data_IF_197270896956
#
_entry.id   IF_197270896956
#
_cell.length_a   1.000
_cell.length_b   1.000
_cell.length_c   1.000
_cell.angle_alpha   90.00
_cell.angle_beta   90.00
_cell.angle_gamma   90.00
#
_symmetry.space_group_name_H-M   'P 1'
#
loop_
_entity.id
_entity.type
_entity.pdbx_description
1 polymer ?
#
# COMPACT_ATOMS: atom_id res chain seq x y z
N UNK A 1 18.73 20.28 10.43
CA UNK A 1 18.19 20.73 8.89
C UNK A 1 17.23 18.89 8.60
N UNK A 2 16.28 18.98 8.82
CA UNK A 2 15.41 17.88 8.65
C UNK A 2 13.94 17.99 8.21
N UNK A 3 13.61 19.17 7.27
CA UNK A 3 12.54 19.41 6.93
C UNK A 3 12.29 19.44 5.28
N UNK A 4 13.34 19.40 4.71
CA UNK A 4 13.48 19.44 3.05
C UNK A 4 13.23 17.78 2.12
N UNK A 5 13.04 16.75 3.42
CA UNK A 5 13.21 15.85 2.99
C UNK A 5 11.18 14.94 2.71
N UNK A 6 10.63 15.76 3.70
CA UNK A 6 8.95 15.83 2.80
C UNK A 6 8.11 16.47 2.07
N UNK A 7 8.88 17.39 1.79
CA UNK A 7 8.64 18.50 1.09
C UNK A 7 8.89 18.26 -0.57
N UNK A 8 10.15 17.75 -0.53
CA UNK A 8 10.70 17.63 -2.11
C UNK A 8 9.97 16.19 -2.32
N UNK A 9 9.42 15.17 -1.32
CA UNK A 9 9.23 13.80 -1.84
C UNK A 9 7.52 14.07 -2.76
N UNK A 10 6.74 15.30 -1.59
CA UNK A 10 5.54 15.71 -2.49
C UNK A 10 5.54 16.61 -3.46
N UNK A 11 6.71 17.44 -3.76
CA UNK A 11 6.76 17.90 -4.93
C UNK A 11 7.27 17.21 -5.98
N UNK A 12 7.81 16.02 -5.75
CA UNK A 12 8.22 14.85 -7.10
C UNK A 12 6.66 14.05 -7.64
N UNK A 13 5.78 13.56 -6.20
CA UNK A 13 4.45 12.58 -6.49
C UNK A 13 3.82 13.65 -6.96
N UNK A 14 3.24 15.09 -6.72
CA UNK A 14 2.89 16.12 -7.80
C UNK A 14 3.06 16.48 -8.97
N UNK A 15 4.71 16.63 -9.17
CA UNK A 15 5.29 16.64 -10.86
C UNK A 15 5.07 14.99 -11.70
N UNK A 16 5.35 14.22 -10.91
CA UNK A 16 4.56 12.77 -11.87
C UNK A 16 3.31 12.69 -12.28
N UNK A 17 2.75 13.07 -11.21
CA UNK A 17 1.21 13.11 -11.36
C UNK A 17 0.42 14.00 -12.53
N UNK A 18 1.20 15.37 -12.58
CA UNK A 18 0.71 15.76 -13.80
C UNK A 18 1.37 16.22 -15.11
N UNK A 19 2.57 14.99 -15.80
CA UNK A 19 3.52 14.35 -16.53
C UNK A 19 2.44 14.12 -18.02
N UNK A 20 1.27 13.36 -17.33
CA UNK A 20 0.79 12.61 -18.86
C UNK A 20 -0.46 13.76 -18.99
N UNK A 21 -0.87 14.79 -18.30
CA UNK A 21 -1.52 16.04 -18.86
C UNK A 21 -0.57 17.40 -19.71
N UNK A 22 0.31 17.43 -19.32
CA UNK A 22 1.55 18.17 -20.07
C UNK A 22 1.45 17.04 -21.10
N UNK A 23 2.14 16.14 -21.55
CA UNK A 23 1.95 15.71 -22.73
C UNK A 23 0.59 15.56 -23.81
N UNK A 24 -0.86 15.07 -23.09
CA UNK A 24 -2.02 15.25 -23.76
C UNK A 24 -1.78 17.15 -24.11
N UNK A 25 -1.59 18.04 -23.51
CA UNK A 25 -1.98 18.78 -24.23
C UNK A 25 -0.76 19.82 -25.33
N UNK A 26 0.61 19.03 -24.97
CA UNK A 26 1.20 19.16 -26.12
C UNK A 26 0.28 18.83 -27.12
N UNK A 27 0.17 17.70 -27.47
CA UNK A 27 -0.63 16.27 -28.40
C UNK A 27 -1.63 17.25 -28.68
N UNK A 28 -2.69 17.83 -28.07
CA UNK A 28 -3.52 18.38 -28.69
C UNK A 28 -3.61 19.82 -29.49
N UNK A 29 -2.59 20.65 -28.99
CA UNK A 29 -2.23 21.78 -28.87
C UNK A 29 -1.13 22.04 -29.99
N UNK A 30 -0.44 20.97 -29.88
CA UNK A 30 0.76 21.61 -30.55
C UNK A 30 0.74 20.72 -31.98
N UNK A 31 0.87 19.10 -31.20
CA UNK A 31 1.11 18.37 -32.96
C UNK A 31 0.35 17.89 -33.23
N UNK A 32 -1.29 18.28 -32.90
CA UNK A 32 -2.36 17.37 -33.80
C UNK A 32 -2.56 18.57 -34.98
N UNK A 33 -2.52 19.88 -34.61
CA UNK A 33 -2.22 21.33 -35.64
C UNK A 33 -1.66 21.13 -36.39
N UNK A 34 -0.17 20.51 -36.27
CA UNK A 34 0.70 20.91 -36.92
C UNK A 34 0.23 19.22 -37.95
N UNK A 35 -0.14 18.58 -37.88
CA UNK A 35 -0.68 17.23 -38.48
C UNK A 35 -1.72 17.95 -39.63
N UNK A 36 -1.99 18.86 -39.40
CA UNK A 36 -3.33 19.71 -40.21
C UNK A 36 -4.53 18.72 -39.46
N UNK A 37 -4.87 18.29 -38.19
CA UNK A 37 -5.78 17.87 -37.53
C UNK A 37 -6.40 18.72 -36.67
N UNK A 38 -6.94 20.08 -36.82
CA UNK A 38 -7.87 20.39 -36.05
C UNK A 38 -8.79 19.84 -35.13
N UNK A 39 -8.81 19.52 -33.93
CA UNK A 39 -9.67 19.20 -32.46
C UNK A 39 -10.49 20.79 -32.44
N UNK A 40 -11.96 20.80 -32.75
CA UNK A 40 -12.87 21.40 -31.48
C UNK A 40 -12.31 22.07 -30.28
N UNK A 41 -12.18 23.46 -30.29
CA UNK A 41 -11.69 24.00 -28.67
C UNK A 41 -12.62 23.75 -27.76
N UNK A 42 -13.81 23.04 -27.95
CA UNK A 42 -14.88 22.63 -26.68
C UNK A 42 -14.73 21.18 -26.27
N UNK A 43 -14.20 20.03 -27.30
CA UNK A 43 -13.28 18.93 -27.14
C UNK A 43 -12.11 18.98 -25.98
N UNK A 44 -11.07 19.84 -26.80
CA UNK A 44 -9.92 19.96 -26.29
C UNK A 44 -10.40 20.21 -25.13
N UNK A 45 -10.81 21.01 -24.60
CA UNK A 45 -11.48 21.49 -23.35
C UNK A 45 -11.86 20.76 -21.94
N UNK A 46 -12.58 20.03 -22.75
CA UNK A 46 -13.62 19.18 -21.98
C UNK A 46 -12.49 17.68 -21.99
N UNK A 47 -11.37 17.42 -22.78
CA UNK A 47 -10.26 16.60 -22.43
C UNK A 47 -10.02 16.65 -21.21
N UNK A 48 -9.14 18.11 -21.53
CA UNK A 48 -8.31 18.94 -20.43
C UNK A 48 -9.23 19.05 -19.20
N UNK A 49 -10.21 18.87 -18.97
CA UNK A 49 -10.78 19.68 -17.92
C UNK A 49 -11.22 17.87 -17.05
N UNK A 50 -11.59 17.26 -17.84
CA UNK A 50 -11.65 15.95 -17.35
C UNK A 50 -10.21 15.31 -16.66
N UNK A 51 -9.05 15.18 -17.25
CA UNK A 51 -8.24 14.86 -16.89
C UNK A 51 -7.58 15.84 -15.35
N UNK A 52 -7.62 17.34 -15.32
CA UNK A 52 -7.97 18.06 -14.49
C UNK A 52 -8.61 17.22 -13.19
N UNK A 53 -9.73 17.10 -13.71
CA UNK A 53 -10.90 16.48 -12.29
C UNK A 53 -10.29 15.57 -11.82
N UNK A 54 -9.29 14.52 -12.35
CA UNK A 54 -9.12 13.13 -12.33
C UNK A 54 -8.17 13.51 -11.22
N UNK A 55 -6.86 14.39 -11.46
CA UNK A 55 -6.13 13.97 -10.96
C UNK A 55 -6.44 15.38 -9.35
N UNK A 56 -7.53 15.95 -9.61
CA UNK A 56 -7.63 16.50 -7.85
C UNK A 56 -8.48 15.50 -7.12
N UNK A 57 -9.15 14.26 -7.95
CA UNK A 57 -10.01 13.28 -6.75
C UNK A 57 -8.56 12.24 -6.41
N UNK A 58 -7.17 12.41 -7.17
CA UNK A 58 -6.62 11.25 -7.12
C UNK A 58 -5.64 12.04 -5.77
N UNK A 59 -4.97 13.20 -6.06
CA UNK A 59 -3.98 13.81 -5.38
C UNK A 59 -4.16 13.40 -4.00
N UNK A 60 -5.75 13.64 -3.17
CA UNK A 60 -5.23 13.59 -1.61
C UNK A 60 -5.19 11.81 -1.46
N UNK A 61 -5.26 10.74 -1.99
CA UNK A 61 -5.00 9.47 -2.07
C UNK A 61 -3.27 9.04 -2.37
N UNK A 62 -3.04 9.99 -2.80
CA UNK A 62 -1.03 9.90 -3.77
C UNK A 62 -0.54 10.93 -2.57
N UNK A 63 -0.76 11.72 -2.31
CA UNK A 63 0.02 12.73 -1.04
C UNK A 63 -0.77 12.23 0.25
N UNK A 64 -1.39 11.75 0.74
CA UNK A 64 -1.68 11.61 1.82
C UNK A 64 -1.57 10.29 2.66
N UNK A 65 -0.55 9.42 1.92
CA UNK A 65 0.07 8.09 2.47
C UNK A 65 -0.98 6.95 2.24
N UNK A 66 -1.65 7.29 1.07
CA UNK A 66 -2.57 5.71 0.73
C UNK A 66 -1.51 5.13 0.01
N UNK A 67 -0.72 5.33 -0.45
CA UNK A 67 0.75 4.80 -1.15
C UNK A 67 1.61 4.28 0.02
N UNK A 68 1.69 4.81 0.72
CA UNK A 68 2.98 4.49 1.93
C UNK A 68 2.60 3.11 2.80
N UNK A 69 1.11 3.39 2.62
CA UNK A 69 0.29 2.05 3.87
C UNK A 69 0.83 0.85 3.16
N UNK A 70 1.94 0.74 3.35
CA UNK A 70 2.80 -0.55 2.99
C UNK A 70 1.75 -1.83 3.08
N UNK A 71 0.68 -2.19 2.45
CA UNK A 71 -0.51 -3.19 2.35
C UNK A 71 0.43 -4.54 3.15
N UNK A 72 -0.15 -4.47 4.13
CA UNK A 72 0.69 -5.67 5.33
C UNK A 72 -0.10 -6.84 4.75
N UNK A 73 0.41 -7.29 3.89
CA UNK A 73 0.35 -8.57 3.25
C UNK A 73 1.17 -9.43 3.43
N UNK A 74 0.31 -11.20 3.63
CA UNK A 74 1.31 -11.65 4.04
C UNK A 74 1.88 -11.99 5.63
N UNK A 75 3.24 -12.42 5.59
CA UNK A 75 3.46 -12.35 7.01
C UNK A 75 3.49 -10.97 8.18
N UNK A 76 3.87 -9.90 7.10
CA UNK A 76 3.69 -8.75 8.23
C UNK A 76 2.22 -8.40 8.11
N UNK A 77 1.26 -8.78 7.73
CA UNK A 77 0.10 -8.81 8.26
C UNK A 77 0.15 -9.31 9.62
N UNK A 78 0.55 -10.35 9.77
CA UNK A 78 0.42 -11.21 11.17
C UNK A 78 0.94 -11.12 12.35
N UNK A 79 2.45 -10.61 12.42
CA UNK A 79 2.77 -9.95 13.06
C UNK A 79 2.28 -8.79 14.31
N UNK A 80 2.16 -8.85 15.34
CA UNK A 80 1.41 -8.01 16.59
C UNK A 80 0.25 -9.01 16.48
N UNK A 81 -0.33 -9.62 15.87
CA UNK A 81 -2.12 -10.07 16.45
C UNK A 81 -1.76 -11.17 16.94
N UNK A 82 -3.11 -11.48 18.00
CA UNK A 82 -3.15 -12.84 18.42
C UNK A 82 -3.70 -13.90 17.98
N UNK A 83 -3.36 -15.06 18.37
CA UNK A 83 -3.62 -16.79 18.07
C UNK A 83 -3.87 -17.00 19.37
N UNK A 84 -5.09 -18.12 19.27
CA UNK A 84 -5.14 -19.07 20.47
C UNK A 84 -4.59 -20.26 20.29
N UNK A 85 -3.77 -20.92 21.08
CA UNK A 85 -3.06 -22.31 21.07
C UNK A 85 -4.32 -23.27 21.39
N UNK A 86 -3.97 -24.17 20.05
CA UNK A 86 -4.77 -25.36 20.19
C UNK A 86 -4.78 -26.46 20.22
N UNK A 87 -2.78 -26.78 20.10
CA UNK A 87 -1.86 -27.62 20.38
C UNK A 87 -0.89 -26.90 21.48
N UNK A 88 -0.39 -27.88 22.41
CA UNK A 88 0.08 -27.35 23.21
C UNK A 88 1.97 -27.00 22.47
N UNK A 89 2.46 -25.75 23.01
CA UNK A 89 3.85 -25.15 22.26
C UNK A 89 5.04 -25.40 23.47
N UNK A 90 5.49 -26.31 23.04
CA UNK A 90 7.01 -26.76 23.61
C UNK A 90 7.90 -27.56 22.75
N UNK A 91 8.15 -26.90 22.28
CA UNK A 91 8.72 -25.22 21.80
C UNK A 91 7.52 -25.10 20.72
N UNK A 92 7.52 -26.24 19.86
CA UNK A 92 6.45 -26.26 18.54
C UNK A 92 5.07 -26.82 18.76
N UNK A 93 4.01 -26.34 18.01
CA UNK A 93 2.81 -26.64 17.99
C UNK A 93 2.15 -25.86 17.07
N UNK A 94 0.35 -26.03 17.51
CA UNK A 94 -0.31 -25.50 16.25
C UNK A 94 -1.36 -23.87 17.27
N UNK A 95 -1.22 -23.19 16.21
CA UNK A 95 -2.39 -21.72 17.04
C UNK A 95 -3.13 -21.91 15.58
N UNK A 96 -4.15 -21.10 16.63
CA UNK A 96 -5.56 -20.75 15.31
C UNK A 96 -5.35 -19.41 15.29
N UNK A 97 -5.32 -18.40 14.05
CA UNK A 97 -5.32 -17.18 13.78
C UNK A 97 -6.38 -16.82 12.85
N UNK A 98 -7.47 -16.06 13.05
CA UNK A 98 -8.10 -15.56 12.25
C UNK A 98 -9.07 -16.55 11.29
N UNK A 99 -8.65 -17.77 11.91
CA UNK A 99 -9.75 -18.81 11.71
C UNK A 99 -8.89 -20.07 11.18
N UNK A 100 -7.75 -19.57 10.77
CA UNK A 100 -6.76 -20.62 10.02
C UNK A 100 -5.86 -20.96 11.12
N UNK A 101 -5.26 -22.57 10.64
CA UNK A 101 -4.69 -23.29 11.50
C UNK A 101 -3.20 -23.15 11.07
N UNK A 102 -2.04 -22.58 11.86
CA UNK A 102 -1.09 -22.10 11.62
C UNK A 102 0.04 -23.25 12.76
N UNK A 103 0.98 -23.83 12.20
CA UNK A 103 2.24 -24.32 13.03
C UNK A 103 2.93 -22.91 13.52
N UNK A 104 3.36 -22.81 14.92
CA UNK A 104 4.07 -22.21 15.81
C UNK A 104 5.32 -22.35 16.57
N UNK A 105 6.34 -21.73 16.60
CA UNK A 105 7.06 -22.25 18.01
C UNK A 105 7.30 -21.31 18.69
N UNK A 106 7.05 -21.08 19.82
CA UNK A 106 7.53 -20.18 20.97
C UNK A 106 8.68 -19.75 20.95
N UNK A 107 8.90 -18.39 20.96
CA UNK A 107 10.43 -17.46 21.41
C UNK A 107 11.00 -17.95 22.71
N UNK A 108 10.27 -17.79 23.87
CA UNK A 108 10.46 -18.23 25.16
C UNK A 108 9.52 -18.58 25.81
N UNK A 109 9.80 -20.05 26.60
CA UNK A 109 8.73 -20.50 27.25
C UNK A 109 7.55 -21.66 26.61
N UNK A 110 6.63 -21.54 27.19
CA UNK A 110 5.61 -22.76 26.27
C UNK A 110 4.19 -21.97 26.78
N UNK A 111 3.31 -22.50 26.21
CA UNK A 111 2.13 -22.15 26.13
C UNK A 111 1.33 -23.64 25.96
N UNK A 112 -0.09 -23.60 26.90
CA UNK A 112 -0.92 -24.43 26.53
C UNK A 112 -1.93 -24.34 25.90
N UNK A 113 -2.65 -25.11 25.27
CA UNK A 113 -3.77 -24.96 24.72
C UNK A 113 -5.36 -24.50 25.44
N UNK A 114 -5.51 -23.55 24.44
CA UNK A 114 -6.32 -22.25 25.43
C UNK A 114 -5.75 -21.10 25.46
N UNK A 115 -4.31 -20.90 25.88
CA UNK A 115 -3.74 -19.26 25.86
C UNK A 115 -3.78 -18.45 24.79
N UNK A 116 -3.49 -17.73 24.75
CA UNK A 116 -3.59 -16.44 23.89
C UNK A 116 -2.02 -16.03 23.60
N UNK A 117 -1.26 -15.85 22.72
CA UNK A 117 -0.05 -15.33 22.23
C UNK A 117 -0.02 -15.06 21.16
N UNK A 118 1.35 -13.67 21.21
CA UNK A 118 1.48 -13.12 20.15
C UNK A 118 2.32 -13.34 19.41
N UNK A 119 1.76 -12.80 17.97
CA UNK A 119 3.09 -13.15 16.89
C UNK A 119 4.05 -12.44 16.62
N UNK A 120 4.98 -12.62 16.74
CA UNK A 120 6.21 -12.08 16.89
C UNK A 120 7.16 -11.92 15.85
N UNK A 121 6.88 -12.95 14.99
CA UNK A 121 7.27 -12.62 13.68
C UNK A 121 6.77 -13.79 12.82
N UNK A 122 7.24 -14.24 11.64
CA UNK A 122 7.34 -15.48 10.39
C UNK A 122 8.15 -15.68 10.10
N UNK A 123 8.79 -17.72 10.05
CA UNK A 123 9.23 -18.13 9.72
C UNK A 123 8.93 -19.33 9.06
N UNK A 124 9.40 -19.30 7.16
CA UNK A 124 8.86 -19.65 6.65
C UNK A 124 7.14 -19.48 6.63
N UNK A 125 6.76 -21.03 6.68
CA UNK A 125 5.66 -20.87 6.89
C UNK A 125 4.99 -21.64 8.07
N UNK A 126 5.64 -21.02 9.38
CA UNK A 126 5.71 -21.29 10.72
C UNK A 126 5.74 -19.56 11.35
N UNK A 127 4.98 -19.15 12.37
CA UNK A 127 4.53 -18.30 13.00
C UNK A 127 5.48 -18.32 14.78
N UNK A 128 6.60 -17.47 14.91
CA UNK A 128 7.32 -17.02 16.22
C UNK A 128 5.96 -16.32 16.84
N UNK A 129 6.07 -16.88 18.04
CA UNK A 129 4.70 -16.55 19.26
C UNK A 129 5.62 -16.28 20.43
N UNK A 130 4.93 -15.59 20.99
CA UNK A 130 5.37 -15.14 22.57
C UNK A 130 3.82 -15.05 23.69
N UNK A 131 4.03 -15.63 24.97
CA UNK A 131 3.27 -15.95 25.58
C UNK A 131 2.23 -14.15 26.07
#
# INVERSE_FOLDING_TARGET
MEMAGGKGVRLLKLIALMADEIIVAIVLLAVLPALGIEVPIFITGFILGVLIVKDVLVAPYVLGGGLERKPSTGAEALVGRTAVVVEDLLPEGLVKLDGELWRAKCLHGTARRGEKVRVAGVEGTKLIVEP
#
